data_IF_026462753858
#
_entry.id   IF_026462753858
#
_cell.length_a   1.000
_cell.length_b   1.000
_cell.length_c   1.000
_cell.angle_alpha   90.00
_cell.angle_beta   90.00
_cell.angle_gamma   90.00
#
_symmetry.space_group_name_H-M   'P 1'
#
loop_
_entity.id
_entity.type
_entity.pdbx_description
1 polymer ?
#
# COMPACT_ATOMS: atom_id res chain seq x y z
N UNK A 1 18.21 -0.13 -12.78
CA UNK A 1 17.69 -0.93 -12.75
C UNK A 1 16.40 -0.97 -13.40
N UNK A 2 15.89 -1.48 -14.50
CA UNK A 2 14.74 -1.24 -15.02
C UNK A 2 13.59 -1.69 -14.02
N UNK A 3 12.34 -1.04 -13.29
CA UNK A 3 12.08 -1.19 -12.49
C UNK A 3 10.59 -2.09 -12.68
N UNK A 4 10.47 -1.98 -14.00
CA UNK A 4 9.51 -3.33 -14.57
C UNK A 4 8.05 -3.33 -14.67
N UNK A 5 7.07 -2.00 -14.25
CA UNK A 5 5.72 -2.04 -13.92
C UNK A 5 5.78 -1.43 -12.53
N UNK A 6 6.91 -1.24 -11.52
CA UNK A 6 7.20 -0.91 -10.36
C UNK A 6 7.25 0.13 -10.19
N UNK A 7 6.34 1.85 -10.19
CA UNK A 7 6.78 2.82 -10.20
C UNK A 7 6.69 3.63 -8.96
N UNK A 8 7.47 4.86 -8.48
CA UNK A 8 7.52 5.51 -7.12
C UNK A 8 7.13 7.00 -8.13
N UNK A 9 6.44 7.62 -6.66
CA UNK A 9 5.97 8.89 -7.01
C UNK A 9 5.91 9.46 -5.80
N UNK A 10 5.82 10.69 -5.60
CA UNK A 10 6.13 11.47 -4.50
C UNK A 10 4.70 12.09 -4.28
N UNK A 11 3.96 12.61 -2.96
CA UNK A 11 2.92 12.99 -2.55
C UNK A 11 3.21 14.36 -2.64
N UNK A 12 2.38 15.17 -3.20
CA UNK A 12 2.82 17.06 -3.53
C UNK A 12 2.56 17.51 -2.21
N UNK A 13 1.99 16.92 -1.33
CA UNK A 13 1.57 17.78 0.18
C UNK A 13 2.17 16.59 1.26
N UNK A 14 3.27 16.46 2.17
CA UNK A 14 3.65 15.72 3.14
C UNK A 14 3.30 15.59 4.09
N UNK A 15 2.76 17.07 4.56
CA UNK A 15 1.77 17.06 6.00
C UNK A 15 0.57 16.47 6.14
N UNK A 16 0.09 15.99 4.70
CA UNK A 16 -0.95 14.72 4.41
C UNK A 16 -0.35 13.45 5.30
N UNK A 17 0.60 13.18 5.06
CA UNK A 17 1.19 11.88 5.78
C UNK A 17 1.14 11.46 7.24
N UNK A 18 1.74 13.05 7.86
CA UNK A 18 1.26 13.21 9.36
C UNK A 18 0.22 13.00 9.90
N UNK A 19 -1.26 14.13 9.31
CA UNK A 19 -2.50 13.90 9.30
C UNK A 19 -2.54 11.88 9.13
N UNK A 20 -2.60 11.61 8.41
CA UNK A 20 -2.59 10.16 8.48
C UNK A 20 -2.20 9.20 9.40
N UNK A 21 -1.17 9.78 9.91
CA UNK A 21 -0.60 9.02 11.15
C UNK A 21 -1.10 9.47 12.45
N UNK A 22 -1.31 10.69 12.37
CA UNK A 22 -2.99 11.40 13.27
C UNK A 22 -4.09 10.73 13.38
N UNK A 23 -4.72 10.16 12.61
CA UNK A 23 -5.63 9.48 12.13
C UNK A 23 -5.66 8.04 12.66
N UNK A 24 -4.47 7.42 12.24
CA UNK A 24 -4.62 6.50 13.31
C UNK A 24 -4.44 6.37 14.26
N UNK A 25 -3.74 7.63 14.67
CA UNK A 25 -2.99 6.82 16.29
C UNK A 25 -4.33 7.15 17.15
N UNK A 26 -4.97 8.25 16.76
CA UNK A 26 -6.08 8.66 17.30
C UNK A 26 -7.64 7.44 17.46
N UNK A 27 -7.59 6.70 16.15
CA UNK A 27 -8.70 5.69 16.19
C UNK A 27 -8.48 4.50 17.32
N UNK A 28 -9.47 4.04 17.76
CA UNK A 28 -9.56 3.01 18.58
C UNK A 28 -9.92 1.59 18.08
N UNK A 29 -10.33 1.49 16.99
CA UNK A 29 -10.67 0.54 15.96
C UNK A 29 -9.44 -0.11 14.99
N UNK A 30 -8.00 0.09 15.57
CA UNK A 30 -7.56 -0.53 15.54
C UNK A 30 -7.01 -2.09 15.63
N UNK A 31 -6.84 -3.22 14.83
CA UNK A 31 -6.57 -4.04 14.94
C UNK A 31 -5.08 -5.01 14.88
N UNK A 32 -5.10 -6.16 15.15
CA UNK A 32 -3.88 -6.78 14.85
C UNK A 32 -3.93 -7.27 13.11
N UNK A 33 -2.81 -6.76 12.45
CA UNK A 33 -2.87 -7.00 11.20
C UNK A 33 -3.13 -8.77 10.60
N UNK A 34 -4.02 -9.04 9.68
CA UNK A 34 -4.53 -9.86 9.46
C UNK A 34 -3.90 -10.46 7.72
N UNK A 35 -4.15 -11.64 7.87
CA UNK A 35 -3.78 -12.43 6.47
C UNK A 35 -5.33 -13.10 5.68
N UNK A 36 -5.19 -13.54 4.94
CA UNK A 36 -6.32 -14.55 4.33
C UNK A 36 -6.76 -15.43 5.16
N UNK A 37 -6.01 -16.31 6.25
CA UNK A 37 -6.72 -17.14 7.16
C UNK A 37 -6.94 -16.64 9.01
N UNK A 38 -6.78 -15.04 8.97
CA UNK A 38 -6.57 -14.41 9.99
C UNK A 38 -5.43 -14.12 10.39
N UNK A 39 -5.49 -14.14 11.66
CA UNK A 39 -4.04 -13.10 12.58
C UNK A 39 -3.10 -13.99 12.64
N UNK A 40 -2.03 -14.15 11.86
CA UNK A 40 -0.59 -14.76 12.07
C UNK A 40 0.77 -14.29 12.04
N UNK A 41 1.22 -14.07 12.80
CA UNK A 41 2.08 -12.94 13.22
C UNK A 41 3.79 -13.04 12.48
N UNK A 42 3.66 -14.66 12.58
CA UNK A 42 4.89 -14.99 11.51
C UNK A 42 4.71 -14.87 10.16
N UNK A 43 3.84 -14.79 9.56
CA UNK A 43 3.60 -14.38 8.30
C UNK A 43 3.32 -12.78 8.25
N UNK A 44 2.47 -11.67 9.10
CA UNK A 44 2.41 -10.44 8.88
C UNK A 44 1.96 -9.78 10.42
N UNK A 45 3.11 -9.74 10.73
CA UNK A 45 3.03 -8.51 12.36
C UNK A 45 2.83 -7.55 12.33
N UNK A 46 1.60 -6.58 12.34
CA UNK A 46 1.77 -5.30 12.42
C UNK A 46 0.01 -5.21 13.43
N UNK A 47 -0.20 -3.50 13.48
CA UNK A 47 -1.07 -3.11 13.89
C UNK A 47 -1.61 -2.34 12.44
N UNK A 48 -3.34 -2.73 12.44
CA UNK A 48 -3.95 -2.01 11.12
C UNK A 48 -5.16 -0.99 11.65
N UNK A 49 -5.69 -0.43 10.69
CA UNK A 49 -6.82 0.18 10.81
C UNK A 49 -7.33 0.16 9.63
N UNK A 50 -8.67 -0.46 9.72
CA UNK A 50 -9.06 -1.04 8.21
C UNK A 50 -10.31 0.43 7.99
N UNK A 51 -10.07 0.65 6.65
CA UNK A 51 -11.14 1.78 6.30
C UNK A 51 -11.86 1.66 4.88
N UNK A 52 -12.79 2.01 5.09
CA UNK A 52 -13.49 1.86 3.58
C UNK A 52 -13.69 3.00 2.85
N UNK A 53 -14.46 3.07 1.80
CA UNK A 53 -14.88 3.94 0.51
C UNK A 53 -15.77 5.40 1.22
N UNK A 54 -16.54 4.98 1.95
CA UNK A 54 -17.26 5.34 2.47
C UNK A 54 -16.66 6.35 3.61
N UNK A 55 -15.55 6.35 3.98
CA UNK A 55 -14.71 6.86 5.29
C UNK A 55 -13.84 8.01 4.38
N UNK A 56 -13.70 7.83 3.07
CA UNK A 56 -13.28 9.20 2.34
C UNK A 56 -13.88 10.59 2.48
N UNK A 57 -15.04 10.08 2.43
CA UNK A 57 -15.68 11.39 1.83
C UNK A 57 -16.70 12.12 3.04
N UNK A 58 -15.74 11.33 4.17
CA UNK A 58 -16.85 12.04 5.55
C UNK A 58 -15.20 12.16 6.48
N UNK A 59 -14.40 12.02 6.08
CA UNK A 59 -13.14 12.69 6.20
C UNK A 59 -11.87 13.37 4.90
N UNK A 60 -11.79 14.54 5.55
CA UNK A 60 -10.85 15.85 4.71
C UNK A 60 -9.44 15.10 4.27
N UNK A 61 -8.75 14.61 5.69
CA UNK A 61 -7.74 14.19 5.30
C UNK A 61 -7.65 12.74 4.48
N UNK A 62 -8.30 11.67 4.40
CA UNK A 62 -8.69 10.70 3.43
C UNK A 62 -8.79 11.23 1.86
N UNK A 63 -9.91 12.43 2.06
CA UNK A 63 -10.23 13.12 0.47
C UNK A 63 -9.07 13.59 0.00
N UNK A 64 -8.07 14.39 0.81
CA UNK A 64 -6.97 14.86 0.65
C UNK A 64 -5.90 14.43 -0.24
N UNK A 65 -5.79 12.72 0.85
CA UNK A 65 -4.78 12.22 0.34
C UNK A 65 -5.17 11.34 -1.35
N UNK A 66 -6.20 10.72 -1.44
CA UNK A 66 -6.94 10.00 -2.82
C UNK A 66 -6.71 10.72 -3.63
N UNK A 67 -7.20 12.28 -3.52
CA UNK A 67 -6.40 13.23 -4.90
C UNK A 67 -5.21 13.26 -5.24
N UNK A 68 -4.18 13.05 -4.44
CA UNK A 68 -3.06 12.92 -4.87
C UNK A 68 -3.00 11.33 -4.49
N UNK A 69 -2.93 10.50 -4.34
CA UNK A 69 -3.15 9.39 -4.96
C UNK A 69 -3.57 8.79 -6.30
N UNK A 70 -4.62 9.81 -6.79
CA UNK A 70 -4.94 10.32 -8.15
C UNK A 70 -4.13 10.56 -8.97
N UNK A 71 -3.43 11.42 -8.58
CA UNK A 71 -2.40 12.29 -9.42
C UNK A 71 -1.23 10.84 -9.49
N UNK A 72 -0.65 10.45 -8.84
CA UNK A 72 0.04 9.13 -9.01
C UNK A 72 -0.31 8.11 -9.81
N UNK A 73 -1.72 7.97 -10.06
CA UNK A 73 -2.30 6.97 -10.60
C UNK A 73 -2.07 7.76 -12.06
N UNK A 74 -2.50 8.59 -12.75
CA UNK A 74 -2.78 9.32 -13.64
C UNK A 74 -0.73 9.30 -14.29
N UNK A 75 0.02 9.73 -13.74
CA UNK A 75 1.46 9.41 -14.26
C UNK A 75 1.98 8.04 -14.28
N UNK A 76 1.50 6.64 -13.58
CA UNK A 76 1.21 5.11 -13.69
C UNK A 76 0.80 5.02 -14.76
N UNK A 77 -0.41 5.56 -15.43
CA UNK A 77 -1.19 5.19 -16.69
C UNK A 77 -0.55 5.89 -17.71
N UNK A 78 -0.22 7.01 -17.81
CA UNK A 78 0.57 7.95 -19.04
C UNK A 78 1.67 7.03 -19.11
N UNK A 79 2.94 6.35 -18.77
CA UNK A 79 3.76 5.42 -18.97
C UNK A 79 3.63 3.93 -19.14
N UNK A 80 2.14 3.50 -18.35
CA UNK A 80 1.62 2.28 -18.73
C UNK A 80 0.45 2.22 -19.40
N UNK A 81 0.54 2.75 -20.86
CA UNK A 81 -0.86 3.01 -21.32
C UNK A 81 -2.00 1.28 -21.60
N UNK A 82 -1.36 0.38 -21.36
CA UNK A 82 -1.79 -0.58 -21.82
C UNK A 82 -2.61 -1.90 -20.14
N UNK A 83 -2.43 -0.73 -19.76
CA UNK A 83 -2.98 -1.04 -17.98
C UNK A 83 -4.35 -0.65 -18.01
N UNK A 84 -4.74 0.12 -19.03
CA UNK A 84 -5.97 0.90 -18.92
C UNK A 84 -7.04 0.85 -20.08
N UNK A 85 -6.29 0.08 -21.34
CA UNK A 85 -6.93 0.03 -22.60
C UNK A 85 -7.73 -1.52 -22.62
N UNK A 86 -8.07 -2.00 -21.21
CA UNK A 86 -9.12 -3.08 -21.21
C UNK A 86 -10.52 -2.63 -21.58
N UNK A 87 -11.52 -3.67 -21.48
CA UNK A 87 -13.23 -3.52 -21.92
C UNK A 87 -13.45 -3.43 -20.62
N UNK A 88 -13.26 -4.15 -19.43
CA UNK A 88 -13.26 -3.95 -18.38
C UNK A 88 -13.32 -2.37 -17.82
N UNK A 89 -14.18 -2.02 -16.75
CA UNK A 89 -13.92 -0.46 -15.74
C UNK A 89 -13.14 -1.38 -14.56
N UNK A 90 -12.25 0.19 -13.99
CA UNK A 90 -11.75 -0.52 -12.87
C UNK A 90 -11.53 0.45 -12.18
N UNK A 91 -11.12 0.41 -10.77
CA UNK A 91 -11.46 1.62 -9.83
C UNK A 91 -10.64 0.85 -8.35
N UNK A 92 -10.59 1.81 -7.23
CA UNK A 92 -10.46 1.55 -5.75
C UNK A 92 -11.25 0.46 -5.57
N UNK A 93 -10.68 -0.49 -4.89
CA UNK A 93 -11.05 -1.07 -4.29
C UNK A 93 -12.18 -0.66 -2.92
N UNK A 94 -13.02 -1.54 -2.36
CA UNK A 94 -13.68 -0.90 -1.25
C UNK A 94 -13.41 -0.65 -0.04
N UNK A 95 -12.20 -1.54 0.20
CA UNK A 95 -11.18 -1.43 1.71
C UNK A 95 -9.94 -1.42 1.17
N UNK A 96 -9.09 -0.60 2.24
CA UNK A 96 -8.17 -0.42 2.27
C UNK A 96 -7.63 -0.16 4.23
N UNK A 97 -6.06 -0.07 4.05
CA UNK A 97 -5.80 -0.20 5.39
C UNK A 97 -4.48 0.91 5.64
N UNK A 98 -4.29 1.57 6.37
CA UNK A 98 -3.50 2.21 7.27
C UNK A 98 -2.61 1.26 8.34
N UNK A 99 -1.16 0.88 8.54
CA UNK A 99 -0.55 0.04 8.82
C UNK A 99 0.46 0.30 9.79
N UNK A 100 0.68 0.19 10.84
CA UNK A 100 1.55 0.30 11.63
C UNK A 100 2.95 -0.70 12.22
N UNK A 101 3.86 -0.68 11.66
CA UNK A 101 5.09 -1.82 12.02
C UNK A 101 5.76 -1.44 13.12
N UNK A 102 5.99 -1.78 14.19
CA UNK A 102 6.95 -1.83 15.06
C UNK A 102 8.76 -1.81 14.79
N UNK A 103 9.39 -1.69 15.79
CA UNK A 103 10.74 -2.36 15.45
C UNK A 103 10.61 -3.93 15.15
N UNK A 104 11.12 -4.81 14.30
CA UNK A 104 10.94 -6.24 14.33
C UNK A 104 9.68 -7.13 13.87
N UNK A 105 8.53 -6.22 13.56
CA UNK A 105 7.65 -6.27 12.98
C UNK A 105 7.62 -5.87 11.06
N UNK A 106 7.18 -6.80 10.58
CA UNK A 106 6.75 -6.62 8.85
C UNK A 106 5.78 -7.44 8.73
N UNK A 107 5.62 -7.61 7.23
CA UNK A 107 5.01 -8.67 6.48
C UNK A 107 5.99 -9.59 5.81
N UNK A 108 6.65 -10.62 6.73
CA UNK A 108 7.05 -11.56 7.00
C UNK A 108 7.95 -11.97 5.37
N UNK A 109 6.25 -12.85 5.35
CA UNK A 109 6.50 -13.63 3.92
C UNK A 109 6.46 -13.16 3.03
N UNK A 110 6.76 -13.77 1.79
CA UNK A 110 6.45 -13.52 0.33
C UNK A 110 5.02 -13.92 -0.04
N UNK A 111 4.74 -12.56 -0.60
CA UNK A 111 2.91 -12.91 -0.97
C UNK A 111 2.93 -12.28 -2.15
N UNK A 112 1.92 -12.48 -2.91
CA UNK A 112 1.45 -11.52 -3.92
C UNK A 112 -0.07 -11.06 -3.87
N UNK A 113 -0.86 -10.31 -4.16
CA UNK A 113 -2.17 -9.56 -3.94
C UNK A 113 -3.12 -10.19 -4.43
N UNK A 114 -3.23 -10.80 -5.56
CA UNK A 114 -3.86 -11.83 -6.68
C UNK A 114 -3.39 -13.14 -6.53
N UNK A 115 -3.61 -13.83 -5.12
CA UNK A 115 -3.24 -15.08 -5.15
C UNK A 115 -4.57 -16.62 -4.64
N UNK A 116 -5.42 -15.58 -5.11
CA UNK A 116 -6.99 -16.37 -4.73
C UNK A 116 -8.15 -16.05 -5.33
N UNK A 117 -9.14 -17.13 -5.16
CA UNK A 117 -10.94 -16.48 -5.93
C UNK A 117 -11.14 -15.24 -5.28
N UNK A 118 -11.02 -14.87 -3.91
CA UNK A 118 -11.37 -13.59 -3.52
C UNK A 118 -10.67 -12.48 -4.01
N UNK A 119 -9.45 -12.56 -4.32
CA UNK A 119 -8.48 -11.55 -4.70
C UNK A 119 -8.21 -11.44 -6.29
N UNK A 120 -9.08 -11.94 -7.46
CA UNK A 120 -8.64 -12.31 -8.63
C UNK A 120 -8.74 -11.05 -9.48
N UNK A 121 -9.96 -10.34 -8.65
CA UNK A 121 -10.07 -8.86 -9.66
C UNK A 121 -9.21 -7.70 -9.29
N UNK A 122 -8.28 -8.15 -8.60
CA UNK A 122 -7.37 -6.96 -8.22
C UNK A 122 -6.44 -6.97 -9.53
N UNK A 123 -6.00 -5.64 -9.45
CA UNK A 123 -5.42 -4.88 -11.26
C UNK A 123 -4.25 -4.68 -10.78
N UNK A 124 -4.35 -3.56 -9.58
CA UNK A 124 -3.12 -2.85 -9.31
C UNK A 124 -3.23 -2.99 -7.84
N UNK A 125 -1.59 -2.50 -7.29
CA UNK A 125 -2.11 -2.29 -5.69
C UNK A 125 -0.96 -0.90 -5.70
N UNK A 126 -1.30 -0.30 -4.43
CA UNK A 126 -0.49 1.23 -4.49
C UNK A 126 -0.78 1.22 -2.84
N UNK A 127 0.75 1.42 -2.65
CA UNK A 127 0.75 1.56 -1.19
C UNK A 127 1.96 3.12 -1.25
N UNK A 128 1.69 4.00 0.23
CA UNK A 128 2.50 5.41 0.40
C UNK A 128 3.25 5.04 1.96
N UNK A 129 4.42 5.37 1.86
CA UNK A 129 5.40 5.41 2.81
C UNK A 129 4.42 6.81 3.97
N UNK A 130 4.27 6.72 4.97
CA UNK A 130 3.80 8.15 5.54
C UNK A 130 5.31 8.40 6.35
N UNK A 131 6.49 8.03 7.03
CA UNK A 131 7.42 8.50 7.51
C UNK A 131 8.38 7.95 6.70
N UNK A 132 9.44 8.43 7.26
CA UNK A 132 10.86 8.39 6.86
C UNK A 132 11.23 6.73 7.51
N UNK A 133 12.09 5.76 7.61
CA UNK A 133 12.92 5.33 8.16
C UNK A 133 14.36 5.11 8.10
N UNK A 134 14.93 5.38 9.13
CA UNK A 134 16.43 5.47 8.66
C UNK A 134 17.32 4.09 8.16
N UNK A 135 16.32 2.78 9.09
CA UNK A 135 17.08 1.42 8.71
C UNK A 135 16.39 0.49 8.82
N UNK A 136 16.28 -0.57 8.17
CA UNK A 136 15.21 -1.36 7.41
C UNK A 136 14.16 -1.19 7.13
N UNK A 137 13.22 -1.43 7.06
CA UNK A 137 11.70 -1.48 6.55
C UNK A 137 11.26 -1.40 4.78
N UNK A 138 12.43 -1.60 4.35
CA UNK A 138 11.74 -1.62 3.21
C UNK A 138 10.84 -2.42 2.23
N UNK A 139 10.71 -2.29 1.59
CA UNK A 139 9.50 -3.38 0.34
C UNK A 139 10.82 -4.03 -0.63
N UNK A 140 10.98 -5.03 -0.67
CA UNK A 140 11.43 -6.24 -1.61
C UNK A 140 10.41 -7.00 -2.62
N UNK A 141 11.04 -6.72 -4.03
CA UNK A 141 10.14 -7.39 -5.02
C UNK A 141 11.05 -8.47 -5.44
N UNK A 142 10.55 -9.99 -5.19
CA UNK A 142 11.56 -11.07 -5.62
C UNK A 142 11.84 -10.79 -7.06
N UNK A 143 10.96 -10.95 -7.52
CA UNK A 143 11.60 -11.20 -8.88
C UNK A 143 12.09 -9.79 -9.88
N UNK A 144 12.18 -8.92 -9.68
CA UNK A 144 12.87 -7.63 -9.43
C UNK A 144 13.68 -7.49 -9.75
N UNK A 145 14.37 -7.97 -7.92
CA UNK A 145 15.41 -7.92 -7.12
C UNK A 145 15.59 -6.22 -6.74
N UNK A 146 14.42 -5.72 -6.46
CA UNK A 146 14.37 -4.45 -6.31
C UNK A 146 13.98 -4.17 -4.82
N UNK A 147 14.62 -3.25 -3.90
CA UNK A 147 14.10 -3.06 -2.64
C UNK A 147 13.82 -1.52 -2.76
N UNK A 148 12.63 -0.89 -2.06
CA UNK A 148 12.57 0.26 -2.01
C UNK A 148 12.55 0.67 -0.50
N UNK A 149 13.55 1.74 0.21
CA UNK A 149 12.89 2.37 0.96
C UNK A 149 12.37 3.42 1.75
N UNK A 150 11.49 3.08 2.78
CA UNK A 150 10.60 4.59 3.29
C UNK A 150 11.23 5.82 2.93
N UNK A 151 10.49 6.30 2.59
CA UNK A 151 10.44 7.35 2.51
C UNK A 151 9.23 8.54 2.54
N UNK A 152 8.96 9.35 3.56
CA UNK A 152 7.59 10.10 3.43
C UNK A 152 7.32 10.44 2.29
N UNK A 153 5.86 9.86 2.29
CA UNK A 153 4.95 10.56 1.09
C UNK A 153 5.63 9.72 -0.05
N UNK A 154 6.62 8.92 -0.43
CA UNK A 154 6.43 8.28 -1.35
C UNK A 154 5.53 6.68 -1.24
N UNK A 155 5.13 7.10 -2.35
CA UNK A 155 4.16 6.40 -3.41
C UNK A 155 4.27 5.26 -4.45
N UNK A 156 4.14 4.10 -4.11
CA UNK A 156 4.48 2.82 -4.80
C UNK A 156 3.50 2.49 -5.81
N UNK A 157 3.28 2.33 -7.44
CA UNK A 157 2.25 1.89 -7.59
C UNK A 157 2.26 0.23 -7.97
N UNK A 158 1.98 -0.99 -8.60
CA UNK A 158 2.73 -2.16 -9.17
C UNK A 158 1.29 -2.82 -9.49
N UNK A 159 1.56 -3.74 -10.98
CA UNK A 159 0.76 -4.72 -10.46
C UNK A 159 0.75 -5.93 -9.57
N UNK A 160 -1.31 -6.72 -9.29
CA UNK A 160 -1.01 -7.29 -8.64
C UNK A 160 -0.87 -8.72 -8.44
N UNK A 161 0.06 -9.21 -9.69
CA UNK A 161 -0.17 -10.13 -9.86
C UNK A 161 1.18 -11.30 -9.27
N UNK A 162 1.10 -12.55 -9.53
CA UNK A 162 2.11 -13.30 -8.94
C UNK A 162 3.96 -12.73 -9.43
N UNK A 163 3.72 -12.40 -9.95
CA UNK A 163 4.98 -11.72 -11.28
C UNK A 163 6.02 -10.77 -10.02
N UNK A 164 5.01 -9.74 -9.03
CA UNK A 164 5.30 -8.73 -8.35
C UNK A 164 5.18 -9.72 -7.07
N UNK A 165 5.49 -10.83 -6.89
CA UNK A 165 5.75 -11.01 -5.56
C UNK A 165 6.64 -10.18 -4.72
N UNK A 166 6.07 -10.04 -2.88
CA UNK A 166 7.26 -8.98 -2.28
C UNK A 166 6.70 -9.05 -1.11
N UNK A 167 8.06 -8.64 -0.21
CA UNK A 167 7.98 -9.37 1.42
C UNK A 167 8.27 -7.62 2.05
N UNK A 168 7.72 -7.09 3.32
CA UNK A 168 8.26 -6.04 3.98
C UNK A 168 9.47 -6.83 4.92
N UNK A 169 10.50 -5.67 5.04
CA UNK A 169 11.58 -5.66 6.24
C UNK A 169 11.67 -5.11 7.39
N UNK A 170 11.82 -5.68 8.28
CA UNK A 170 11.64 -4.84 9.83
C UNK A 170 12.40 -3.65 9.66
N UNK A 171 11.71 -2.86 10.82
CA UNK A 171 12.80 -1.80 11.00
C UNK A 171 13.75 -2.38 12.07
N UNK A 172 14.70 -0.98 12.52
CA UNK A 172 15.50 -1.46 13.80
C UNK A 172 14.86 -1.03 15.34
N UNK A 173 15.15 0.65 14.84
CA UNK A 173 14.44 1.42 16.09
C UNK A 173 13.47 2.75 15.88
N UNK A 174 12.83 2.67 14.41
CA UNK A 174 11.84 3.16 14.26
C UNK A 174 10.44 2.28 13.87
N UNK A 175 9.12 3.04 13.89
CA UNK A 175 8.17 2.72 13.71
C UNK A 175 7.87 3.15 12.19
N UNK A 176 7.00 2.30 11.38
CA UNK A 176 7.03 2.02 9.74
C UNK A 176 5.44 2.37 9.66
N UNK A 177 5.21 3.66 9.73
CA UNK A 177 3.47 3.24 8.75
C UNK A 177 3.58 3.37 7.43
N UNK A 178 2.44 2.42 6.82
CA UNK A 178 2.08 2.88 5.75
C UNK A 178 0.77 3.12 5.28
N UNK A 179 -0.02 3.78 4.22
CA UNK A 179 -1.28 3.42 4.01
C UNK A 179 -0.86 2.70 2.35
N UNK A 180 -2.02 1.75 1.93
CA UNK A 180 -2.21 0.82 1.04
C UNK A 180 -3.39 0.08 0.87
N UNK A 181 -3.35 0.04 -0.21
CA UNK A 181 -5.30 -0.65 -1.08
C UNK A 181 -4.71 -1.30 -2.40
N UNK A 182 -6.01 -1.17 -3.23
CA UNK A 182 -6.37 -1.79 -4.36
C UNK A 182 -6.94 -1.31 -5.37
N UNK A 183 -6.82 -0.97 -6.52
CA UNK A 183 -7.44 -0.97 -7.58
C UNK A 183 -8.08 -2.27 -8.21
N UNK A 184 -9.16 -2.54 -8.39
CA UNK A 184 -9.66 -3.45 -8.75
C UNK A 184 -10.85 -3.77 -9.83
N UNK A 185 -11.03 -4.39 -10.97
CA UNK A 185 -12.09 -4.80 -12.36
C UNK A 185 -13.19 -5.13 -11.30
N UNK A 186 -14.38 -3.70 -11.96
CA UNK A 186 -15.09 -4.01 -11.66
C UNK A 186 -16.39 -4.84 -12.13
N UNK A 187 -17.44 -5.15 -11.55
CA UNK A 187 -18.30 -5.98 -12.20
C UNK A 187 -19.12 -5.33 -13.24
#
# INVERSE_FOLDING_TARGET
>A
MNKQFIESYYLSDLSTCDNLISLFENSKNKTAGEISGGVNKTVKDSTDLHLYINDIVNSEVLTNYFKQLSDCLILYKQKYKFCDKGKKSWGLQNDFNIQKYKPSQAYHSWHTERGGKKTSNRHLVWMTYLNDVKQGGETEWYYQKLKIKPKKGLTVIWSADWTFTHKGHTTIDEDKYIITGWYEFKK
#
